data_IF_386633560679
#
_entry.id   IF_386633560679
#
_cell.length_a   1.000
_cell.length_b   1.000
_cell.length_c   1.000
_cell.angle_alpha   90.00
_cell.angle_beta   90.00
_cell.angle_gamma   90.00
#
_symmetry.space_group_name_H-M   'P 1'
#
loop_
_entity.id
_entity.type
_entity.pdbx_description
1 polymer ?
#
# COMPACT_ATOMS: atom_id res chain seq x y z
N UNK A 1 1.77 -0.50 26.60
CA UNK A 1 0.96 0.69 25.78
C UNK A 1 -0.35 -0.17 26.14
N UNK A 2 -0.99 0.84 26.96
CA UNK A 2 -2.63 0.78 26.79
C UNK A 2 -3.25 1.73 25.89
N UNK A 3 -3.95 1.19 25.13
CA UNK A 3 -4.55 1.64 23.69
C UNK A 3 -6.31 1.89 24.59
N UNK A 4 -6.57 3.10 24.01
CA UNK A 4 -8.11 3.61 24.51
C UNK A 4 -8.94 3.57 23.44
N UNK A 5 -8.49 3.71 21.97
CA UNK A 5 -9.36 3.86 20.94
C UNK A 5 -8.74 3.60 19.86
N UNK A 6 -9.26 3.60 18.49
CA UNK A 6 -8.34 3.56 17.51
C UNK A 6 -9.69 4.09 16.36
N UNK A 7 -8.88 4.83 15.48
CA UNK A 7 -9.40 5.20 14.04
C UNK A 7 -8.83 4.81 13.08
N UNK A 8 -9.34 4.01 12.08
CA UNK A 8 -9.26 3.12 10.66
C UNK A 8 -9.86 4.08 9.01
N UNK A 9 -8.70 4.25 8.64
CA UNK A 9 -9.42 4.79 7.25
C UNK A 9 -8.70 3.74 5.89
N UNK A 10 -9.94 3.92 4.95
CA UNK A 10 -8.96 2.83 3.82
C UNK A 10 -9.20 3.56 2.63
N UNK A 11 -8.38 3.44 2.02
CA UNK A 11 -8.37 4.23 0.64
C UNK A 11 -8.10 3.76 -0.72
N UNK A 12 -8.19 3.90 -2.04
CA UNK A 12 -7.61 3.46 -2.79
C UNK A 12 -6.11 3.89 -2.76
N UNK A 13 -5.21 3.84 -3.72
CA UNK A 13 -3.82 4.37 -3.94
C UNK A 13 -3.87 4.96 -4.68
N UNK A 14 -4.04 4.35 -6.84
CA UNK A 14 -3.98 4.99 -8.01
C UNK A 14 -4.88 6.01 -8.15
N UNK A 15 -6.17 5.58 -7.30
CA UNK A 15 -7.53 5.50 -7.19
C UNK A 15 -7.05 7.58 -7.46
N UNK A 16 -8.39 8.39 -7.41
CA UNK A 16 -8.40 9.78 -7.65
C UNK A 16 -9.81 10.18 -6.73
N UNK A 17 -9.82 11.11 -6.07
CA UNK A 17 -10.99 11.70 -5.41
C UNK A 17 -12.42 11.65 -6.09
N UNK A 18 -13.10 10.34 -6.25
CA UNK A 18 -14.32 10.20 -6.82
C UNK A 18 -13.99 8.98 -7.82
N UNK A 19 -12.69 8.12 -7.74
CA UNK A 19 -12.93 6.57 -8.43
C UNK A 19 -13.88 5.93 -7.84
N UNK A 20 -13.82 4.41 -8.38
CA UNK A 20 -14.89 3.76 -7.72
C UNK A 20 -13.97 3.04 -6.97
N UNK A 21 -14.55 2.05 -5.58
CA UNK A 21 -14.50 1.57 -5.06
C UNK A 21 -13.95 0.27 -4.90
N UNK A 22 -14.60 -0.46 -6.09
CA UNK A 22 -14.31 -1.53 -6.88
C UNK A 22 -13.24 -1.68 -8.20
N UNK A 23 -11.88 -0.79 -8.09
CA UNK A 23 -11.23 -0.81 -9.39
C UNK A 23 -9.99 -1.33 -8.47
N UNK A 24 -9.37 -2.32 -9.41
CA UNK A 24 -8.01 -2.60 -9.32
C UNK A 24 -7.17 -1.71 -9.09
N UNK A 25 -7.01 -1.78 -7.67
CA UNK A 25 -5.90 -0.80 -6.73
C UNK A 25 -5.17 -1.64 -5.89
N UNK A 26 -4.30 -0.38 -5.10
CA UNK A 26 -3.56 -1.15 -3.95
C UNK A 26 -4.90 -0.12 -3.08
N UNK A 27 -5.30 -1.17 -1.81
CA UNK A 27 -5.93 -0.19 -0.88
C UNK A 27 -5.39 0.35 0.53
N UNK A 28 -4.99 1.83 0.50
CA UNK A 28 -4.42 2.02 1.66
C UNK A 28 -5.40 1.76 2.89
N UNK A 29 -4.74 1.15 4.16
CA UNK A 29 -5.04 0.66 4.80
C UNK A 29 -4.38 1.61 6.42
N UNK A 30 -4.84 2.36 6.69
CA UNK A 30 -4.21 3.10 7.91
C UNK A 30 -4.84 3.12 9.31
N UNK A 31 -4.04 2.57 10.29
CA UNK A 31 -4.74 2.91 11.61
C UNK A 31 -4.20 3.68 12.44
N UNK A 32 -5.19 4.89 13.26
CA UNK A 32 -4.44 5.32 14.61
C UNK A 32 -4.98 5.38 15.52
N UNK A 33 -3.89 4.85 16.29
CA UNK A 33 -3.86 3.97 17.85
C UNK A 33 -4.25 5.27 18.66
N UNK A 34 -5.13 5.71 19.57
CA UNK A 34 -5.20 6.87 20.46
C UNK A 34 -4.68 6.03 22.08
N UNK A 35 -3.23 6.22 22.02
CA UNK A 35 -2.77 5.53 23.43
C UNK A 35 -2.49 6.80 24.71
N UNK A 36 -2.07 5.88 25.76
CA UNK A 36 -2.30 7.02 27.16
C UNK A 36 -0.44 8.61 27.03
N UNK A 37 0.25 7.46 25.82
CA UNK A 37 1.62 8.84 25.64
C UNK A 37 1.87 9.06 24.25
N UNK A 38 0.57 8.90 23.59
CA UNK A 38 0.12 9.79 22.22
C UNK A 38 -0.39 8.89 21.52
N UNK A 39 -0.05 9.23 20.26
CA UNK A 39 -0.96 8.59 18.82
C UNK A 39 -0.13 7.96 18.41
N UNK A 40 -0.28 6.39 18.01
CA UNK A 40 1.13 6.01 17.16
C UNK A 40 -0.07 5.51 16.07
N UNK A 41 0.41 5.99 14.58
CA UNK A 41 0.17 5.54 13.46
C UNK A 41 0.74 4.87 12.84
N UNK A 42 -0.29 3.61 12.27
CA UNK A 42 0.89 2.66 11.32
C UNK A 42 -0.55 2.46 9.60
N UNK A 43 0.41 3.00 9.07
CA UNK A 43 -0.11 3.82 7.71
C UNK A 43 0.40 2.72 6.82
N UNK A 44 -0.33 1.77 6.49
CA UNK A 44 0.20 0.67 5.48
C UNK A 44 -1.12 0.33 4.47
N UNK A 45 -0.93 -0.85 3.87
CA UNK A 45 -1.69 -1.22 2.20
C UNK A 45 -2.15 -2.81 2.85
N UNK A 46 -3.45 -2.68 1.99
CA UNK A 46 -4.05 -4.13 1.68
C UNK A 46 -2.39 -5.43 1.36
N UNK A 47 -1.26 -5.18 0.86
CA UNK A 47 -0.74 -5.83 0.28
C UNK A 47 1.09 -5.75 1.26
N UNK A 48 1.58 -6.93 1.47
CA UNK A 48 2.68 -6.62 2.21
C UNK A 48 3.98 -6.23 1.81
N UNK A 49 3.52 -5.39 0.20
CA UNK A 49 4.56 -5.19 -0.39
C UNK A 49 4.85 -4.10 -1.25
N UNK A 50 5.40 -3.00 -1.72
CA UNK A 50 4.69 -1.73 -2.50
C UNK A 50 5.97 -1.69 -3.81
N UNK A 51 5.39 -1.24 -5.25
CA UNK A 51 5.94 -1.20 -6.06
C UNK A 51 7.76 -0.46 -6.26
N UNK A 52 7.83 -0.04 -5.53
CA UNK A 52 9.14 0.68 -5.09
C UNK A 52 9.69 0.55 -4.28
N UNK A 53 11.25 0.98 -3.84
CA UNK A 53 12.34 0.45 -2.81
C UNK A 53 13.02 1.90 -2.68
N UNK A 54 13.02 2.54 -3.82
CA UNK A 54 13.67 4.08 -4.06
C UNK A 54 12.94 4.88 -3.52
N UNK A 55 12.75 6.06 -2.95
CA UNK A 55 11.77 6.94 -2.65
C UNK A 55 12.01 8.17 -3.42
N UNK A 56 13.07 7.98 -4.38
CA UNK A 56 13.39 9.52 -5.57
C UNK A 56 12.40 8.76 -6.51
N UNK A 57 11.79 7.47 -7.25
CA UNK A 57 11.10 7.31 -7.91
C UNK A 57 9.14 7.17 -7.34
N UNK A 58 9.38 7.63 -6.26
CA UNK A 58 7.51 7.89 -5.83
C UNK A 58 6.92 8.95 -6.47
N UNK A 59 7.41 10.32 -6.89
CA UNK A 59 7.07 10.95 -8.01
C UNK A 59 6.68 10.48 -9.27
N UNK A 60 7.45 9.86 -9.29
CA UNK A 60 7.38 8.96 -10.67
C UNK A 60 6.08 7.77 -11.32
N UNK A 61 5.94 7.37 -10.20
CA UNK A 61 4.99 6.24 -10.01
C UNK A 61 3.97 6.93 -9.97
N UNK A 62 3.89 8.33 -9.07
CA UNK A 62 2.35 8.96 -9.30
C UNK A 62 1.86 9.47 -10.23
N UNK A 63 3.07 9.80 -11.29
CA UNK A 63 2.93 10.03 -12.35
C UNK A 63 2.40 9.28 -13.83
N UNK A 64 3.11 8.70 -13.47
CA UNK A 64 2.19 7.05 -14.01
C UNK A 64 0.92 6.19 -13.74
N UNK A 65 0.94 6.62 -13.00
CA UNK A 65 -0.24 5.83 -12.65
C UNK A 65 -1.63 6.57 -12.39
N UNK A 66 -1.49 8.04 -12.76
CA UNK A 66 -2.53 8.84 -12.52
C UNK A 66 -2.81 9.34 -14.11
N UNK A 67 -2.69 10.58 -14.60
CA UNK A 67 -3.73 10.80 -15.72
C UNK A 67 -2.01 11.42 -17.24
N UNK A 68 -1.94 10.79 -18.02
CA UNK A 68 -1.55 11.73 -19.13
C UNK A 68 -1.62 13.21 -19.18
N UNK A 69 -0.45 13.22 -19.33
CA UNK A 69 -0.03 15.09 -19.76
C UNK A 69 -0.79 15.66 -21.04
N UNK A 70 -0.76 15.49 -21.82
CA UNK A 70 -1.85 15.37 -22.78
C UNK A 70 -3.07 15.18 -23.14
N UNK A 71 -3.36 14.20 -22.73
CA UNK A 71 -4.61 14.08 -22.85
C UNK A 71 -5.70 13.96 -21.66
N UNK A 72 -4.50 14.13 -20.35
CA UNK A 72 -5.83 13.64 -19.39
C UNK A 72 -6.21 12.56 -19.39
N UNK A 73 -6.17 11.44 -19.82
CA UNK A 73 -6.66 9.99 -19.33
C UNK A 73 -5.71 9.05 -18.88
N UNK A 74 -6.15 8.08 -17.98
CA UNK A 74 -5.08 7.05 -17.34
C UNK A 74 -4.55 6.33 -19.12
N UNK A 75 -3.19 5.98 -19.12
CA UNK A 75 -2.71 5.58 -19.99
C UNK A 75 -1.98 4.67 -19.21
N UNK A 76 -2.22 2.95 -19.96
CA UNK A 76 -2.06 1.72 -19.78
C UNK A 76 -0.19 1.77 -20.11
N UNK A 77 0.13 2.44 -21.23
CA UNK A 77 1.63 2.25 -21.47
C UNK A 77 2.40 2.82 -20.64
N UNK A 78 2.17 4.26 -19.69
CA UNK A 78 2.41 5.17 -18.92
C UNK A 78 3.10 4.10 -17.87
N UNK A 79 1.50 3.60 -17.37
CA UNK A 79 1.54 3.02 -15.87
C UNK A 79 2.93 1.50 -16.27
N UNK A 80 2.33 0.93 -17.43
CA UNK A 80 3.52 -0.77 -17.69
C UNK A 80 4.87 -0.16 -17.99
N UNK A 81 4.89 0.95 -18.81
CA UNK A 81 6.72 1.67 -19.25
C UNK A 81 7.25 1.41 -17.56
N UNK A 82 6.73 2.35 -17.20
CA UNK A 82 7.24 2.50 -15.17
C UNK A 82 7.69 1.38 -14.95
N UNK A 83 6.21 0.28 -14.22
CA UNK A 83 6.53 -1.11 -14.00
C UNK A 83 7.33 -1.46 -14.75
N UNK A 84 7.48 -1.86 -15.70
CA UNK A 84 8.51 -2.74 -16.19
C UNK A 84 9.47 -2.33 -16.68
N UNK A 85 10.24 -0.63 -16.35
CA UNK A 85 11.65 -0.64 -16.51
C UNK A 85 12.10 -0.32 -14.46
N UNK A 86 11.04 -1.06 -13.55
CA UNK A 86 11.79 -1.26 -12.52
C UNK A 86 11.43 -2.70 -12.28
N UNK A 87 12.11 -3.80 -12.20
CA UNK A 87 11.91 -4.98 -11.99
C UNK A 87 11.71 -5.53 -10.43
N UNK A 88 11.72 -4.30 -9.22
CA UNK A 88 11.74 -4.59 -8.00
C UNK A 88 9.98 -4.69 -7.89
N UNK A 89 9.53 -3.97 -8.68
CA UNK A 89 7.63 -3.53 -9.32
C UNK A 89 7.00 -5.02 -8.93
N UNK A 90 7.93 -5.86 -10.28
CA UNK A 90 7.28 -7.44 -10.49
C UNK A 90 6.17 -7.90 -9.04
N UNK A 91 6.90 -7.98 -8.00
CA UNK A 91 6.29 -8.63 -7.02
C UNK A 91 4.61 -8.26 -6.83
N UNK A 92 4.70 -6.79 -6.55
CA UNK A 92 3.61 -5.46 -6.07
C UNK A 92 2.88 -6.02 -7.21
N UNK A 93 3.13 -6.08 -8.78
CA UNK A 93 2.14 -6.29 -9.97
C UNK A 93 1.59 -7.51 -9.95
N UNK A 94 2.38 -8.29 -9.65
CA UNK A 94 1.93 -10.26 -9.43
C UNK A 94 0.88 -9.80 -8.54
N UNK A 95 0.87 -9.37 -7.25
CA UNK A 95 -0.45 -9.32 -6.34
C UNK A 95 -1.63 -8.82 -6.48
N UNK A 96 -0.93 -7.27 -7.61
CA UNK A 96 -2.03 -6.31 -8.05
C UNK A 96 -2.85 -6.89 -8.78
N UNK A 97 -2.14 -7.69 -9.86
CA UNK A 97 -3.11 -8.27 -11.36
C UNK A 97 -3.67 -9.68 -11.01
N UNK A 98 -3.39 -10.10 -9.69
CA UNK A 98 -3.87 -11.37 -9.31
C UNK A 98 -5.67 -11.16 -8.87
N UNK A 99 -6.10 -12.27 -8.21
CA UNK A 99 -7.49 -12.13 -7.72
C UNK A 99 -7.68 -11.28 -6.38
N UNK A 100 -6.64 -10.87 -5.33
CA UNK A 100 -6.20 -9.93 -4.83
C UNK A 100 -6.57 -8.51 -5.46
N UNK A 101 -6.22 -8.57 -6.57
CA UNK A 101 -6.59 -6.60 -6.85
C UNK A 101 -7.82 -5.96 -6.56
N UNK A 102 -8.78 -6.60 -6.27
CA UNK A 102 -10.06 -6.01 -6.32
C UNK A 102 -10.60 -6.56 -4.99
N UNK A 103 -10.52 -6.66 -3.54
CA UNK A 103 -11.50 -7.53 -2.71
C UNK A 103 -12.51 -6.50 -2.85
N UNK A 104 -13.58 -7.55 -2.46
CA UNK A 104 -15.01 -7.82 -2.84
C UNK A 104 -15.81 -6.75 -1.89
N UNK A 105 -14.96 -6.22 -0.43
CA UNK A 105 -14.84 -4.92 0.31
C UNK A 105 -13.80 -4.80 1.00
N UNK A 106 -14.18 -3.49 1.81
CA UNK A 106 -12.80 -3.00 2.81
C UNK A 106 -12.60 -4.18 3.68
N UNK A 107 -13.67 -5.28 4.40
CA UNK A 107 -13.91 -6.00 5.33
C UNK A 107 -13.40 -7.21 4.57
N UNK A 108 -13.43 -7.81 3.88
CA UNK A 108 -12.60 -8.97 3.10
C UNK A 108 -11.24 -8.66 2.40
N UNK A 109 -10.25 -8.18 3.21
CA UNK A 109 -9.21 -7.77 2.59
C UNK A 109 -8.40 -7.54 4.20
N UNK A 110 -6.98 -7.99 4.45
CA UNK A 110 -5.75 -8.26 5.07
C UNK A 110 -5.57 -6.39 4.99
N UNK A 111 -4.28 -6.21 6.14
CA UNK A 111 -3.79 -4.80 5.91
C UNK A 111 -2.42 -5.68 6.49
N UNK A 112 -1.72 -4.65 6.04
CA UNK A 112 -0.30 -4.76 6.42
C UNK A 112 0.70 -3.64 6.72
N UNK A 113 1.72 -3.53 7.38
CA UNK A 113 2.82 -2.19 7.69
C UNK A 113 3.44 -2.10 6.15
N UNK A 114 3.55 -3.35 5.33
CA UNK A 114 4.52 -3.34 4.70
C UNK A 114 5.95 -2.84 4.66
N UNK A 115 6.17 -1.65 5.28
CA UNK A 115 7.48 -1.55 5.70
C UNK A 115 8.08 -2.56 7.66
N UNK A 116 9.23 -2.54 7.40
CA UNK A 116 10.21 -2.79 8.79
C UNK A 116 10.00 -1.74 9.71
N UNK A 117 9.53 -2.00 10.99
CA UNK A 117 9.60 -0.83 12.03
C UNK A 117 10.48 -1.33 13.24
N UNK A 118 10.83 -1.01 14.25
CA UNK A 118 11.58 -1.23 15.14
C UNK A 118 10.22 -1.73 16.66
N UNK A 119 10.78 -2.44 17.73
CA UNK A 119 10.23 -2.82 18.96
C UNK A 119 11.76 -2.63 19.81
N UNK A 120 11.47 -1.59 21.00
CA UNK A 120 12.77 -1.56 21.67
C UNK A 120 11.75 -1.67 22.91
N UNK A 121 12.62 -2.31 23.54
CA UNK A 121 12.60 -2.84 25.25
C UNK A 121 12.77 -2.17 26.27
N UNK A 122 12.31 -2.45 27.60
CA UNK A 122 12.95 -1.52 29.01
C UNK A 122 14.69 -1.52 28.82
N UNK A 123 14.93 -2.94 28.23
CA UNK A 123 16.51 -2.82 28.44
C UNK A 123 17.20 -2.15 27.54
N UNK A 124 16.48 -1.11 26.69
CA UNK A 124 16.40 -0.69 25.50
C UNK A 124 17.43 -1.32 24.22
N UNK A 125 16.89 -2.58 24.23
CA UNK A 125 17.08 -3.86 23.25
C UNK A 125 16.33 -3.92 22.12
N UNK A 126 17.07 -3.71 20.91
CA UNK A 126 15.74 -3.53 19.58
C UNK A 126 15.73 -5.26 18.87
N UNK A 127 14.34 -5.22 18.49
CA UNK A 127 14.08 -6.47 17.47
C UNK A 127 13.30 -5.44 16.17
N UNK A 128 13.64 -5.70 14.98
CA UNK A 128 13.10 -5.22 13.95
C UNK A 128 11.63 -6.26 13.82
N UNK A 129 10.60 -5.50 13.25
CA UNK A 129 8.98 -5.68 13.38
C UNK A 129 8.37 -5.46 11.91
N UNK A 130 7.24 -6.68 11.38
CA UNK A 130 6.61 -5.93 10.00
C UNK A 130 5.12 -6.41 11.05
N UNK A 131 4.15 -5.75 10.94
CA UNK A 131 2.96 -6.03 11.49
C UNK A 131 1.43 -6.06 10.56
N UNK A 132 0.80 -7.06 10.88
CA UNK A 132 0.10 -7.76 9.31
C UNK A 132 -1.36 -7.72 10.50
N UNK A 133 -2.60 -7.47 9.74
CA UNK A 133 -3.63 -7.48 9.74
C UNK A 133 -4.93 -8.46 9.66
N UNK A 134 -4.68 -9.65 10.62
CA UNK A 134 -6.10 -10.39 9.14
C UNK A 134 -6.97 -9.98 9.43
N UNK A 135 -8.04 -10.21 8.43
CA UNK A 135 -9.58 -9.99 8.51
C UNK A 135 -10.00 -11.35 8.39
N UNK A 136 -10.99 -11.27 9.83
CA UNK A 136 -11.45 -12.13 10.00
C UNK A 136 -13.26 -12.84 9.44
N UNK A 137 -13.45 -12.00 8.86
CA UNK A 137 -14.35 -11.88 7.59
C UNK A 137 -13.79 -13.04 6.63
N UNK A 138 -12.55 -13.76 6.63
CA UNK A 138 -12.15 -14.14 5.30
C UNK A 138 -11.76 -13.35 4.44
N UNK A 139 -11.20 -14.00 3.05
CA UNK A 139 -10.88 -13.14 2.21
C UNK A 139 -11.46 -13.36 0.62
N UNK A 140 -12.30 -12.26 0.46
CA UNK A 140 -13.46 -12.43 -0.26
C UNK A 140 -12.84 -11.26 -1.55
N UNK A 141 -12.40 -11.90 -3.28
CA UNK A 141 -12.47 -10.85 -4.16
C UNK A 141 -13.56 -10.99 -5.41
N UNK A 142 -13.22 -9.53 -6.25
CA UNK A 142 -14.27 -9.76 -7.91
C UNK A 142 -13.43 -9.76 -8.61
N UNK A 143 -13.99 -10.82 -9.68
CA UNK A 143 -13.59 -10.65 -10.94
C UNK A 143 -13.48 -9.07 -11.12
N UNK A 144 -12.93 -8.95 -12.51
CA UNK A 144 -12.69 -7.91 -13.26
C UNK A 144 -14.44 -7.22 -13.71
N UNK A 145 -14.88 -8.28 -14.03
CA UNK A 145 -16.50 -8.48 -14.57
C UNK A 145 -17.23 -8.16 -13.83
N UNK A 146 -16.89 -8.81 -12.66
CA UNK A 146 -18.12 -8.37 -11.34
C UNK A 146 -17.82 -6.83 -11.15
N UNK A 147 -16.45 -6.78 -10.78
CA UNK A 147 -15.99 -5.00 -10.72
C UNK A 147 -17.12 -4.02 -11.27
N UNK A 148 -16.68 -4.51 -12.69
CA UNK A 148 -17.61 -3.72 -13.90
C UNK A 148 -18.88 -3.40 -13.82
N UNK A 149 -19.43 -4.56 -13.19
CA UNK A 149 -21.20 -4.44 -13.28
C UNK A 149 -20.76 -3.77 -11.78
N UNK A 150 -20.53 -4.00 -10.74
CA UNK A 150 -20.57 -3.45 -9.28
C UNK A 150 -20.15 -1.43 -9.43
N UNK A 151 -19.43 -1.23 -10.27
CA UNK A 151 -19.00 -0.03 -10.37
C UNK A 151 -20.02 1.07 -11.50
N UNK A 152 -21.06 -0.26 -12.15
CA UNK A 152 -21.54 0.46 -13.01
C UNK A 152 -22.88 0.81 -12.02
N UNK A 153 -23.08 0.32 -11.33
CA UNK A 153 -24.20 0.76 -10.56
C UNK A 153 -23.97 1.24 -9.14
N UNK A 154 -22.96 0.79 -8.33
CA UNK A 154 -22.59 1.98 -7.14
C UNK A 154 -21.19 1.96 -6.93
N UNK A 155 -20.28 3.18 -7.47
CA UNK A 155 -19.28 3.32 -7.11
C UNK A 155 -18.80 3.22 -6.02
N UNK A 156 -19.39 3.68 -4.81
CA UNK A 156 -19.45 3.37 -3.71
C UNK A 156 -19.58 2.57 -3.14
N UNK A 157 -19.29 1.39 -3.23
CA UNK A 157 -19.76 -0.03 -2.66
C UNK A 157 -18.98 -0.91 -1.92
N UNK A 158 -17.75 -0.45 -1.60
CA UNK A 158 -17.00 -0.90 -0.32
C UNK A 158 -17.25 0.35 0.90
N UNK A 159 -17.59 1.53 0.61
CA UNK A 159 -18.32 2.43 1.40
C UNK A 159 -19.56 2.22 2.38
N UNK A 160 -20.43 1.52 1.13
CA UNK A 160 -21.61 1.30 1.68
C UNK A 160 -21.93 -0.27 2.19
N UNK A 161 -20.65 -1.14 1.75
CA UNK A 161 -21.12 -2.04 2.25
C UNK A 161 -20.36 -1.99 3.75
N UNK A 162 -19.29 -1.38 3.94
CA UNK A 162 -18.36 -1.46 5.42
C UNK A 162 -19.43 -0.40 6.23
N UNK A 163 -19.85 0.95 6.13
CA UNK A 163 -21.44 1.81 6.85
C UNK A 163 -22.20 0.87 6.70
N UNK A 164 -23.00 0.11 6.54
CA UNK A 164 -24.17 -0.71 6.87
C UNK A 164 -23.63 -2.23 7.57
N UNK A 165 -22.97 -2.43 7.05
CA UNK A 165 -22.29 -3.06 8.29
C UNK A 165 -22.19 -3.14 9.60
N UNK A 166 -21.81 -1.96 9.75
CA UNK A 166 -21.36 -1.37 11.43
C UNK A 166 -22.89 -0.91 11.66
N UNK A 167 -23.71 -0.30 10.99
CA UNK A 167 -25.07 0.18 11.56
C UNK A 167 -25.92 -1.35 11.70
N UNK A 168 -25.69 -2.29 11.41
CA UNK A 168 -26.33 -3.51 11.86
C UNK A 168 -25.86 -4.04 12.56
N UNK A 169 -24.84 -3.79 13.00
CA UNK A 169 -24.33 -4.67 14.63
C UNK A 169 -23.15 -5.57 13.53
N UNK A 170 -22.97 -5.95 12.75
CA UNK A 170 -21.63 -6.73 11.90
C UNK A 170 -20.64 -6.42 12.10
N UNK A 171 -19.85 -6.33 12.80
CA UNK A 171 -18.65 -5.19 13.63
C UNK A 171 -17.35 -5.95 12.43
N UNK A 172 -16.80 -5.62 11.56
CA UNK A 172 -16.08 -6.40 10.89
C UNK A 172 -14.56 -6.19 12.03
N UNK A 173 -13.56 -6.98 11.80
CA UNK A 173 -12.68 -7.77 12.80
C UNK A 173 -11.41 -8.17 11.62
N UNK A 174 -9.95 -7.66 12.95
CA UNK A 174 -9.02 -8.02 12.65
C UNK A 174 -8.04 -8.22 13.45
N UNK A 175 -7.24 -9.40 13.74
CA UNK A 175 -6.14 -10.12 14.16
C UNK A 175 -4.95 -9.12 13.60
N UNK A 176 -4.36 -8.93 14.95
CA UNK A 176 -2.94 -8.35 15.18
C UNK A 176 -1.81 -9.13 15.26
N UNK A 177 -1.07 -9.75 14.13
CA UNK A 177 0.09 -10.45 14.05
C UNK A 177 1.45 -9.47 13.75
N UNK A 178 2.55 -10.11 14.54
CA UNK A 178 3.70 -9.90 14.26
C UNK A 178 5.12 -10.54 14.11
N UNK A 179 5.72 -10.25 12.64
CA UNK A 179 6.62 -10.96 12.76
C UNK A 179 8.14 -10.73 13.52
N UNK A 180 9.15 -11.07 13.85
CA UNK A 180 9.82 -10.79 14.67
C UNK A 180 11.55 -10.92 14.15
N UNK A 181 12.32 -10.22 14.10
CA UNK A 181 13.38 -10.65 13.66
C UNK A 181 14.40 -9.33 14.59
N UNK A 182 15.72 -10.39 15.24
CA UNK A 182 16.47 -9.87 15.89
C UNK A 182 17.48 -9.20 15.21
N UNK A 183 18.53 -8.33 15.25
CA UNK A 183 19.53 -7.64 14.67
C UNK A 183 20.79 -8.77 14.03
N UNK A 184 20.78 -9.47 15.02
CA UNK A 184 21.63 -10.50 14.03
C UNK A 184 21.05 -11.21 13.15
N UNK A 185 19.86 -11.83 12.98
CA UNK A 185 19.43 -12.40 12.05
C UNK A 185 19.39 -11.49 10.72
N UNK A 186 18.93 -10.09 11.21
CA UNK A 186 18.80 -9.43 9.55
C UNK A 186 20.18 -9.06 9.29
N UNK A 187 21.43 -8.90 9.86
CA UNK A 187 22.58 -9.07 9.13
C UNK A 187 23.30 -10.07 8.67
N UNK A 188 22.26 -11.44 8.76
CA UNK A 188 22.66 -12.56 8.04
C UNK A 188 22.22 -13.28 7.11
N UNK A 189 20.15 -12.40 6.23
CA UNK A 189 20.04 -12.75 5.06
C UNK A 189 20.40 -12.23 3.98
N UNK A 190 20.04 -12.97 3.46
CA UNK A 190 20.53 -13.37 1.90
C UNK A 190 19.58 -12.29 1.00
N UNK A 191 18.69 -11.43 1.87
CA UNK A 191 18.52 -9.88 1.23
C UNK A 191 17.93 -8.86 2.41
N UNK A 192 18.18 -7.89 1.94
CA UNK A 192 17.89 -6.60 2.55
C UNK A 192 16.47 -6.97 2.86
N UNK A 193 16.47 -6.92 4.84
CA UNK A 193 15.64 -6.81 5.38
C UNK A 193 14.43 -5.53 5.51
N UNK A 194 14.96 -4.74 5.34
CA UNK A 194 14.38 -3.17 5.25
C UNK A 194 13.73 -3.12 3.84
N UNK A 195 13.88 -3.64 2.18
CA UNK A 195 13.50 -3.92 1.15
C UNK A 195 11.81 -3.80 1.59
N UNK A 196 11.50 -2.65 0.90
CA UNK A 196 9.62 -2.38 0.85
C UNK A 196 9.18 -3.17 -0.17
N UNK A 197 9.92 -3.67 -1.01
CA UNK A 197 9.45 -4.81 -2.46
C UNK A 197 9.73 -6.44 -1.75
N UNK A 198 10.29 -6.49 -0.68
CA UNK A 198 10.05 -8.25 0.10
C UNK A 198 9.34 -8.12 1.21
N UNK A 199 8.83 -9.53 1.13
CA UNK A 199 8.35 -10.02 2.58
C UNK A 199 9.46 -11.27 3.01
N UNK A 200 9.03 -11.07 4.12
CA UNK A 200 9.78 -11.78 5.09
C UNK A 200 9.06 -13.23 5.30
N UNK A 201 9.83 -14.30 4.83
CA UNK A 201 8.90 -15.92 5.00
C UNK A 201 8.66 -16.35 6.24
N UNK A 202 7.27 -16.53 6.53
CA UNK A 202 6.51 -17.24 7.39
C UNK A 202 7.64 -18.37 8.57
N UNK A 203 7.74 -19.34 7.41
CA UNK A 203 9.25 -20.29 7.86
C UNK A 203 9.78 -19.94 8.91
N UNK A 204 10.84 -18.44 8.70
CA UNK A 204 11.50 -18.12 9.37
C UNK A 204 11.68 -17.24 10.26
N UNK A 205 10.37 -16.63 10.06
CA UNK A 205 9.67 -15.87 10.99
C UNK A 205 8.30 -16.20 10.91
N UNK A 206 8.11 -16.37 12.23
CA UNK A 206 6.65 -17.46 12.17
C UNK A 206 5.73 -15.60 12.58
N UNK A 207 4.22 -15.91 12.26
CA UNK A 207 3.58 -14.73 12.53
C UNK A 207 2.92 -15.13 14.47
N UNK A 208 3.31 -14.14 15.14
CA UNK A 208 2.82 -14.38 16.65
C UNK A 208 1.43 -13.01 16.42
N UNK A 209 0.62 -13.95 17.37
CA UNK A 209 -0.78 -13.32 17.79
C UNK A 209 -0.14 -12.32 19.11
N UNK A 210 -0.69 -10.79 18.67
CA UNK A 210 -0.47 -9.54 19.46
C UNK A 210 -2.35 -9.44 19.96
N UNK A 211 -2.87 -9.17 19.69
CA UNK A 211 -4.76 -8.38 19.77
C UNK A 211 -5.57 -8.64 18.67
N UNK A 212 -6.50 -8.38 18.84
CA UNK A 212 -7.45 -7.80 18.05
C UNK A 212 -8.06 -6.98 17.98
N UNK A 213 -8.75 -6.26 16.81
CA UNK A 213 -9.83 -4.92 17.07
C UNK A 213 -10.60 -5.34 15.83
N UNK A 214 -12.39 -4.61 16.73
CA UNK A 214 -13.11 -4.53 15.72
C UNK A 214 -13.18 -2.83 15.67
N UNK A 215 -14.27 -2.91 14.07
CA UNK A 215 -14.58 -1.60 13.80
C UNK A 215 -16.18 -1.25 14.64
N UNK A 216 -16.34 -0.76 14.90
CA UNK A 216 -18.06 -1.03 15.96
C UNK A 216 -18.87 0.63 15.75
N UNK A 217 -18.26 1.88 15.71
CA UNK A 217 -18.73 2.91 14.98
C UNK A 217 -18.54 4.01 14.12
N UNK A 218 -19.27 4.26 13.16
CA UNK A 218 -19.49 5.07 12.10
C UNK A 218 -18.94 6.25 12.78
N UNK A 219 -18.35 7.21 11.72
CA UNK A 219 -18.38 8.75 11.70
C UNK A 219 -19.55 9.44 11.92
N UNK A 220 -19.90 10.54 12.91
CA UNK A 220 -21.09 10.70 12.94
C UNK A 220 -20.93 12.44 11.70
N UNK A 221 -19.64 12.67 11.63
CA UNK A 221 -19.43 13.81 10.31
C UNK A 221 -18.15 13.41 9.65
N UNK A 222 -18.51 12.96 8.34
CA UNK A 222 -17.39 12.53 7.35
C UNK A 222 -15.95 13.64 7.28
N UNK A 223 -16.48 14.71 7.42
CA UNK A 223 -15.50 15.95 6.94
C UNK A 223 -14.50 16.05 8.24
N UNK A 224 -15.38 16.11 9.89
CA UNK A 224 -15.01 16.67 10.33
C UNK A 224 -13.71 14.75 11.35
N UNK A 225 -14.09 13.83 11.37
CA UNK A 225 -13.80 12.66 11.51
C UNK A 225 -12.84 12.25 10.36
N UNK A 226 -13.15 11.98 9.50
CA UNK A 226 -12.37 11.20 8.21
C UNK A 226 -11.80 11.86 7.44
N UNK A 227 -12.18 13.15 6.32
CA UNK A 227 -11.24 13.84 6.02
C UNK A 227 -10.74 14.83 6.39
N UNK A 228 -10.36 15.54 7.47
CA UNK A 228 -9.51 15.93 8.02
C UNK A 228 -8.50 15.48 9.49
N UNK A 229 -8.68 13.76 8.88
CA UNK A 229 -7.67 12.88 9.67
C UNK A 229 -6.62 12.80 8.37
N UNK A 230 -5.04 13.00 9.85
CA UNK A 230 -4.00 13.02 8.54
C UNK A 230 -3.34 12.14 9.72
N UNK A 231 -2.53 11.26 8.81
CA UNK A 231 -1.50 9.94 9.62
C UNK A 231 -0.34 10.07 9.00
N UNK A 232 0.50 10.12 9.82
CA UNK A 232 1.70 9.88 9.89
C UNK A 232 2.81 8.48 10.44
N UNK A 233 3.76 8.43 9.62
CA UNK A 233 4.61 7.73 10.12
C UNK A 233 5.33 7.88 11.28
N UNK A 234 5.61 9.58 11.37
CA UNK A 234 6.61 9.90 12.48
C UNK A 234 5.74 9.73 13.87
N UNK A 235 4.23 9.53 13.75
CA UNK A 235 3.44 9.41 15.12
C UNK A 235 3.93 7.70 15.68
N UNK A 236 5.14 8.10 16.19
CA UNK A 236 5.28 6.62 17.88
C UNK A 236 5.52 7.24 18.73
N UNK A 237 5.21 6.33 19.23
CA UNK A 237 4.99 6.09 20.99
C UNK A 237 5.90 5.41 21.65
N UNK A 238 6.89 5.53 23.10
CA UNK A 238 8.17 4.92 23.27
C UNK A 238 7.86 3.51 22.98
N UNK A 239 9.05 2.75 22.48
CA UNK A 239 8.77 1.37 22.47
C UNK A 239 8.80 0.59 21.21
N UNK A 240 8.16 1.66 19.67
CA UNK A 240 7.87 1.87 18.83
C UNK A 240 8.97 2.79 18.08
N UNK A 241 9.48 2.12 17.39
CA UNK A 241 10.87 2.99 16.55
C UNK A 241 10.41 2.72 14.77
N UNK A 242 11.36 3.56 14.12
CA UNK A 242 11.25 3.13 12.49
C UNK A 242 12.53 2.47 12.12
N UNK A 243 12.76 1.85 11.42
CA UNK A 243 14.13 0.85 10.63
C UNK A 243 14.88 1.65 9.72
N UNK A 244 16.02 1.10 9.32
CA UNK A 244 16.57 1.99 7.92
C UNK A 244 16.33 1.85 6.86
N UNK A 245 14.56 1.57 6.46
CA UNK A 245 13.98 1.25 5.34
C UNK A 245 13.64 3.10 4.88
N UNK A 246 14.61 3.10 3.69
CA UNK A 246 14.46 4.20 2.67
C UNK A 246 13.05 4.63 2.72
N UNK A 247 12.08 3.99 2.02
CA UNK A 247 10.69 4.98 1.43
C UNK A 247 10.22 5.15 3.31
N UNK A 248 10.08 4.13 4.64
CA UNK A 248 9.57 4.41 5.55
C UNK A 248 10.89 6.14 6.06
N UNK A 249 11.64 6.23 5.96
CA UNK A 249 12.14 7.31 6.31
C UNK A 249 11.77 8.63 5.89
N UNK A 250 11.80 8.81 4.20
CA UNK A 250 11.11 9.32 3.64
C UNK A 250 9.92 9.40 4.24
N UNK A 251 9.00 8.93 4.58
CA UNK A 251 7.43 8.98 4.77
C UNK A 251 6.86 9.69 6.02
N UNK A 252 8.14 9.39 6.95
CA UNK A 252 8.55 10.25 8.18
C UNK A 252 8.24 11.94 7.99
N UNK A 253 8.88 12.23 6.69
CA UNK A 253 8.77 13.58 6.35
C UNK A 253 7.86 13.86 5.67
N UNK A 254 7.56 13.38 4.53
CA UNK A 254 6.71 13.35 3.72
C UNK A 254 5.12 13.82 4.15
N UNK A 255 4.35 12.50 4.95
CA UNK A 255 3.29 13.26 5.83
C UNK A 255 2.91 14.08 6.61
N UNK A 256 3.86 14.47 7.14
CA UNK A 256 4.16 16.02 7.41
C UNK A 256 3.99 17.01 6.80
N UNK A 257 5.05 17.41 5.94
CA UNK A 257 4.81 18.04 4.76
C UNK A 257 3.20 18.39 3.93
N UNK A 258 2.56 17.15 3.95
CA UNK A 258 1.77 17.29 2.77
C UNK A 258 0.04 17.34 4.17
N UNK A 259 0.30 17.16 5.38
CA UNK A 259 -0.74 17.50 6.09
C UNK A 259 -0.69 19.03 6.49
N UNK A 260 0.37 19.52 6.47
CA UNK A 260 0.61 21.34 6.42
C UNK A 260 -0.04 21.49 4.87
N UNK A 261 0.17 21.35 3.70
CA UNK A 261 -0.72 21.84 2.52
C UNK A 261 -1.91 21.68 2.56
N UNK A 262 -2.26 20.29 3.00
CA UNK A 262 -3.94 19.65 3.02
C UNK A 262 -5.00 20.39 4.06
N UNK A 263 -4.38 20.48 5.65
CA UNK A 263 -5.15 20.79 6.39
C UNK A 263 -4.44 21.89 7.62
N UNK A 264 -3.82 22.74 7.19
CA UNK A 264 -2.56 23.84 7.55
C UNK A 264 -1.97 23.52 8.61
N UNK A 265 -0.96 24.25 9.45
CA UNK A 265 0.14 23.80 10.20
C UNK A 265 0.16 23.64 11.37
N UNK A 266 -1.28 23.70 11.84
CA UNK A 266 -1.36 23.13 13.51
C UNK A 266 -3.03 22.09 13.26
N UNK A 267 -2.70 21.14 12.01
CA UNK A 267 -3.60 19.67 11.84
C UNK A 267 -3.48 19.36 12.93
N UNK A 268 -2.79 19.02 13.82
CA UNK A 268 -2.57 18.40 14.54
C UNK A 268 -3.46 18.80 16.13
N UNK A 269 -3.72 20.10 16.07
CA UNK A 269 -4.87 20.54 16.78
C UNK A 269 -6.28 20.27 16.82
N UNK A 270 -7.19 19.61 15.50
CA UNK A 270 -8.12 18.74 14.92
C UNK A 270 -8.40 18.08 15.75
N UNK A 271 -9.80 17.51 15.55
CA UNK A 271 -10.11 16.90 17.31
C UNK A 271 -9.65 15.23 16.42
N UNK A 272 -9.85 14.54 15.51
CA UNK A 272 -9.60 13.50 15.41
C UNK A 272 -7.90 13.42 15.39
N UNK A 273 -6.98 14.45 15.23
CA UNK A 273 -5.86 13.94 14.92
C UNK A 273 -5.15 14.49 16.45
N UNK A 274 -5.67 14.75 17.72
CA UNK A 274 -5.31 14.82 18.78
C UNK A 274 -5.07 13.68 19.70
N UNK A 275 -3.95 13.78 20.28
CA UNK A 275 -3.94 12.63 21.34
C UNK A 275 -5.10 12.42 22.12
N UNK A 276 -5.56 11.56 22.67
CA UNK A 276 -6.90 11.44 23.68
C UNK A 276 -6.84 11.23 24.84
N UNK A 277 -5.26 10.30 25.03
CA UNK A 277 -5.00 9.97 26.27
C UNK A 277 -4.17 11.00 27.03
N UNK A 278 -3.33 11.71 26.31
CA UNK A 278 -2.44 12.71 27.23
C UNK A 278 -3.55 13.93 27.11
N UNK A 279 -3.20 14.21 29.20
CA UNK A 279 -4.14 15.57 29.64
C UNK A 279 -3.34 17.03 28.87
N UNK A 280 -1.99 17.11 28.80
CA UNK A 280 -1.65 18.16 28.79
C UNK A 280 -0.65 18.15 27.61
N UNK A 281 -1.31 17.54 26.18
CA UNK A 281 -0.36 17.57 25.12
C UNK A 281 0.06 18.86 24.74
N UNK A 282 1.14 18.93 24.40
CA UNK A 282 2.28 19.63 23.77
C UNK A 282 2.68 19.46 22.73
N UNK A 283 3.11 20.24 22.01
CA UNK A 283 3.69 20.15 20.36
C UNK A 283 4.63 21.29 20.61
N UNK A 284 5.91 21.56 20.18
CA UNK A 284 7.07 21.80 19.98
C UNK A 284 6.04 23.54 18.72
N UNK A 285 5.50 23.18 18.40
CA UNK A 285 5.04 23.69 17.43
C UNK A 285 4.15 25.37 18.06
N UNK A 286 4.65 26.51 17.26
CA UNK A 286 4.13 27.23 17.97
C UNK A 286 3.82 28.29 16.81
N UNK A 287 2.40 29.08 17.22
CA UNK A 287 1.69 30.04 16.08
C UNK A 287 1.17 29.28 15.05
N UNK A 288 1.13 30.15 13.96
CA UNK A 288 0.56 29.81 12.75
C UNK A 288 -1.11 29.96 12.93
N UNK A 289 -1.41 29.63 11.49
CA UNK A 289 -2.95 29.58 11.39
C UNK A 289 -3.87 28.27 12.16
N UNK A 290 -4.79 28.90 12.49
CA UNK A 290 -5.71 27.85 13.12
C UNK A 290 -5.52 27.27 14.59
N UNK A 291 -4.66 28.27 15.33
CA UNK A 291 -3.87 27.98 16.41
C UNK A 291 -5.08 28.47 17.62
N UNK A 292 -5.50 27.61 18.42
CA UNK A 292 -6.75 28.06 18.90
C UNK A 292 -6.69 27.67 20.48
N UNK A 293 -5.69 26.79 21.08
CA UNK A 293 -5.10 26.51 22.29
C UNK A 293 -4.50 27.36 23.32
N UNK A 294 -4.23 28.74 22.81
CA UNK A 294 -4.23 29.57 23.97
C UNK A 294 -2.53 29.92 23.42
N UNK A 295 -1.89 29.01 22.79
CA UNK A 295 -0.15 28.98 21.87
C UNK A 295 0.48 28.86 23.49
N UNK A 296 0.22 27.79 24.31
CA UNK A 296 1.24 27.56 25.20
C UNK A 296 1.27 29.08 26.03
N UNK A 297 0.64 29.93 26.26
CA UNK A 297 0.19 31.16 27.07
C UNK A 297 1.60 31.66 27.21
N UNK A 298 2.25 31.72 28.26
CA UNK A 298 3.79 33.04 28.75
C UNK A 298 4.62 31.82 29.01
N UNK A 299 4.53 30.46 28.24
CA UNK A 299 5.35 29.93 28.26
C UNK A 299 7.12 29.81 27.66
N UNK A 300 8.35 29.60 27.95
CA UNK A 300 9.32 29.82 27.01
C UNK A 300 9.65 28.60 25.88
N UNK A 301 9.76 28.83 24.77
CA UNK A 301 9.51 27.85 23.46
C UNK A 301 10.75 27.20 23.55
N UNK A 302 12.08 27.64 23.85
CA UNK A 302 13.51 27.24 23.40
C UNK A 302 13.34 25.66 24.78
N UNK A 303 13.44 24.35 24.10
CA UNK A 303 13.90 23.42 25.10
C UNK A 303 15.27 23.46 25.94
N UNK A 304 16.24 24.32 25.38
CA UNK A 304 17.24 24.65 26.37
C UNK A 304 16.93 25.76 27.02
N UNK A 305 16.37 25.76 28.27
CA UNK A 305 16.24 26.78 29.51
C UNK A 305 16.65 26.57 30.33
N UNK A 306 17.00 27.28 31.79
CA UNK A 306 16.78 26.77 32.76
C UNK A 306 15.36 27.47 34.23
N UNK A 307 14.20 26.77 33.10
CA UNK A 307 12.98 26.73 33.96
C UNK A 307 12.29 25.43 34.03
N UNK A 308 13.19 24.41 33.75
CA UNK A 308 12.67 23.07 33.60
C UNK A 308 11.63 22.84 32.90
N UNK A 309 11.09 23.51 31.66
CA UNK A 309 10.41 23.14 30.83
C UNK A 309 11.17 22.69 29.58
N UNK A 310 9.99 21.83 28.80
CA UNK A 310 10.99 20.77 27.81
C UNK A 310 11.92 20.20 28.18
N UNK A 311 11.96 19.16 29.24
CA UNK A 311 13.10 18.16 29.38
C UNK A 311 12.95 16.94 28.55
N UNK A 312 13.76 16.27 27.71
CA UNK A 312 14.33 15.78 27.25
C UNK A 312 13.63 14.34 28.19
N UNK A 313 12.99 13.52 27.38
CA UNK A 313 13.40 11.97 28.23
C UNK A 313 14.04 10.99 27.78
N UNK A 314 15.41 10.90 28.42
CA UNK A 314 16.15 10.04 28.03
C UNK A 314 15.92 8.56 27.81
N UNK A 315 15.28 8.04 29.04
CA UNK A 315 14.62 6.91 29.14
C UNK A 315 13.70 6.50 28.07
N UNK A 316 13.72 7.09 26.77
CA UNK A 316 12.76 7.15 25.75
C UNK A 316 13.75 6.87 24.35
N UNK A 317 15.51 7.30 24.73
CA UNK A 317 16.20 7.38 23.47
C UNK A 317 16.22 5.73 22.90
N UNK A 318 15.87 5.85 21.53
CA UNK A 318 16.45 4.82 20.89
C UNK A 318 17.76 4.11 20.93
N UNK A 319 18.29 2.89 21.05
CA UNK A 319 19.24 2.26 20.68
C UNK A 319 19.76 2.63 19.53
N UNK A 320 21.33 3.43 19.23
CA UNK A 320 21.83 3.56 17.66
C UNK A 320 21.78 2.31 16.70
N UNK A 321 21.35 2.71 15.64
CA UNK A 321 21.69 1.68 14.57
C UNK A 321 23.26 1.29 14.45
N UNK A 322 22.86 -0.32 14.23
CA UNK A 322 23.73 -1.28 14.33
C UNK A 322 25.01 0.06 13.37
N UNK A 323 26.14 0.21 13.72
CA UNK A 323 27.37 0.59 12.75
C UNK A 323 27.85 0.34 11.51
N UNK A 324 27.46 1.25 10.44
CA UNK A 324 28.41 1.29 9.31
C UNK A 324 28.93 2.22 8.69
N UNK A 325 29.38 2.38 7.47
CA UNK A 325 30.07 3.40 6.99
C UNK A 325 28.70 4.03 6.62
N UNK A 326 28.72 5.18 7.35
CA UNK A 326 27.44 6.70 6.56
C UNK A 326 28.03 6.51 4.96
N UNK A 327 27.38 6.08 3.94
CA UNK A 327 26.90 6.07 2.48
C UNK A 327 25.99 6.09 1.65
N UNK A 328 26.17 7.01 0.63
CA UNK A 328 24.88 7.00 -0.56
C UNK A 328 24.80 5.94 -1.21
N UNK A 329 24.06 4.82 -0.96
CA UNK A 329 23.95 4.01 -1.85
C UNK A 329 22.53 4.41 -3.08
N UNK A 330 22.63 4.17 -4.05
CA UNK A 330 22.07 4.19 -5.44
C UNK A 330 21.60 2.84 -5.69
N UNK A 331 20.66 2.55 -5.63
CA UNK A 331 19.98 0.81 -6.03
C UNK A 331 20.41 1.31 -7.81
N UNK A 332 20.41 -0.07 -7.61
CA UNK A 332 21.04 -0.30 -9.63
C UNK A 332 20.08 -1.41 -9.71
N UNK A 333 20.00 -1.76 -11.08
CA UNK A 333 18.87 -2.91 -11.34
C UNK A 333 19.58 -3.94 -11.61
N UNK A 334 21.05 -4.32 -11.13
CA UNK A 334 22.12 -5.52 -11.14
C UNK A 334 22.57 -5.91 -9.46
N UNK A 335 21.69 -5.20 -9.01
CA UNK A 335 22.11 -5.12 -7.21
C UNK A 335 21.93 -6.13 -6.32
N UNK A 336 20.36 -6.71 -6.76
CA UNK A 336 19.60 -7.79 -6.19
C UNK A 336 18.45 -8.66 -6.61
N UNK A 337 18.70 -9.72 -6.02
CA UNK A 337 17.31 -10.47 -6.66
C UNK A 337 15.85 -10.08 -6.05
N UNK A 338 15.43 -10.08 -7.71
CA UNK A 338 13.81 -9.27 -8.15
C UNK A 338 12.99 -10.06 -8.47
N UNK A 339 13.24 -11.74 -8.73
CA UNK A 339 12.80 -12.70 -8.74
C UNK A 339 12.21 -13.91 -8.72
N UNK A 340 13.05 -14.58 -7.22
CA UNK A 340 12.52 -15.47 -6.56
C UNK A 340 11.26 -15.08 -5.81
N UNK A 341 10.59 -13.53 -4.94
CA UNK A 341 9.71 -14.15 -4.18
C UNK A 341 8.60 -13.78 -4.99
N UNK A 342 8.57 -13.09 -6.12
CA UNK A 342 7.17 -13.31 -6.99
C UNK A 342 7.27 -14.56 -7.72
N UNK A 343 8.02 -15.27 -8.09
CA UNK A 343 7.85 -16.77 -8.02
C UNK A 343 7.60 -17.90 -7.56
N UNK A 344 8.42 -18.11 -5.98
CA UNK A 344 7.04 -18.21 -5.07
C UNK A 344 5.79 -17.76 -4.61
N UNK A 345 5.88 -16.83 -5.17
CA UNK A 345 4.24 -16.06 -4.64
C UNK A 345 3.31 -16.73 -5.49
N UNK A 346 3.77 -17.07 -7.16
CA UNK A 346 3.06 -17.60 -8.54
C UNK A 346 2.81 -19.23 -8.17
N UNK A 347 4.02 -19.80 -7.33
CA UNK A 347 4.05 -21.60 -7.91
C UNK A 347 3.23 -21.60 -6.44
N UNK A 348 2.79 -20.74 -5.25
CA UNK A 348 1.76 -21.25 -4.37
C UNK A 348 0.35 -21.03 -5.08
N UNK A 349 -0.31 -19.61 -5.86
CA UNK A 349 -1.24 -19.80 -6.57
C UNK A 349 -1.80 -21.09 -7.21
N UNK A 350 -3.30 -21.54 -6.97
CA UNK A 350 -3.85 -22.87 -7.97
C UNK A 350 -3.67 -22.34 -9.40
N UNK A 351 -3.97 -23.53 -9.85
CA UNK A 351 -4.39 -23.51 -11.80
C UNK A 351 -4.94 -22.43 -11.78
N UNK A 352 -6.34 -22.21 -11.43
CA UNK A 352 -7.69 -21.35 -11.87
C UNK A 352 -6.63 -19.94 -11.15
N UNK A 353 -6.32 -19.26 -10.36
CA UNK A 353 -5.74 -18.29 -9.52
C UNK A 353 -4.51 -17.86 -10.39
N UNK A 354 -3.37 -18.56 -11.03
CA UNK A 354 -2.93 -18.36 -12.15
C UNK A 354 -3.15 -17.62 -13.42
N UNK A 355 -3.89 -18.51 -14.02
CA UNK A 355 -4.55 -18.46 -15.20
C UNK A 355 -5.77 -16.82 -15.05
N UNK A 356 -6.35 -16.63 -13.82
CA UNK A 356 -6.65 -15.18 -13.55
C UNK A 356 -5.81 -14.10 -13.26
N UNK A 357 -4.72 -14.30 -13.15
CA UNK A 357 -3.44 -13.23 -13.37
C UNK A 357 -3.45 -13.55 -14.74
N UNK A 358 -3.25 -14.53 -14.69
CA UNK A 358 -2.94 -14.23 -16.67
C UNK A 358 -3.66 -13.37 -17.49
N UNK A 359 -4.72 -13.41 -17.31
CA UNK A 359 -5.97 -13.06 -17.71
C UNK A 359 -6.31 -11.39 -17.70
N UNK A 360 -5.87 -10.88 -16.23
CA UNK A 360 -5.86 -9.78 -16.06
C UNK A 360 -4.70 -8.71 -16.10
N UNK A 361 -3.30 -9.33 -16.31
CA UNK A 361 -2.49 -9.23 -16.73
C UNK A 361 -2.81 -8.12 -18.01
N UNK A 362 -3.14 -9.56 -19.05
CA UNK A 362 -3.52 -9.40 -20.67
C UNK A 362 -4.16 -8.12 -20.20
N UNK A 363 -5.62 -7.77 -19.67
CA UNK A 363 -6.86 -7.10 -19.96
C UNK A 363 -5.96 -5.76 -19.26
N UNK A 364 -5.45 -5.41 -18.37
CA UNK A 364 -5.13 -4.31 -17.97
C UNK A 364 -3.74 -3.65 -18.72
N UNK A 365 -2.93 -4.23 -19.44
CA UNK A 365 -1.65 -4.04 -20.25
C UNK A 365 -2.51 -3.56 -21.36
N UNK A 366 -4.15 -3.71 -22.17
CA UNK A 366 -4.62 -3.47 -22.84
C UNK A 366 -3.53 -3.35 -24.20
N UNK A 367 -3.98 -1.99 -24.62
CA UNK A 367 -2.72 -1.48 -25.56
C UNK A 367 -1.66 -0.78 -25.84
N UNK A 368 -0.62 -1.80 -24.26
CA UNK A 368 0.70 -1.05 -24.14
C UNK A 368 1.60 -1.62 -25.25
N UNK A 369 2.30 -0.90 -25.64
CA UNK A 369 3.17 -1.16 -26.75
C UNK A 369 3.66 -2.48 -26.85
N UNK A 370 4.11 -3.03 -27.84
CA UNK A 370 4.79 -4.74 -28.09
C UNK A 370 6.22 -4.68 -27.10
N UNK A 371 6.53 -3.48 -27.17
CA UNK A 371 8.08 -3.23 -26.27
C UNK A 371 7.91 -3.27 -24.53
N UNK A 372 6.75 -2.64 -24.11
CA UNK A 372 6.69 -2.84 -22.65
C UNK A 372 6.01 -4.19 -22.59
N UNK A 373 5.27 -5.50 -23.40
CA UNK A 373 5.02 -6.14 -23.30
C UNK A 373 5.39 -7.47 -23.46
N UNK A 374 6.65 -7.60 -24.17
CA UNK A 374 8.00 -8.40 -23.98
C UNK A 374 8.55 -7.70 -22.88
N UNK A 375 8.88 -6.51 -22.16
CA UNK A 375 9.56 -6.78 -21.03
C UNK A 375 8.93 -7.35 -19.61
N UNK A 376 7.43 -7.09 -19.55
CA UNK A 376 6.98 -7.58 -18.66
C UNK A 376 7.15 -9.08 -18.58
N UNK A 377 6.49 -9.81 -19.90
CA UNK A 377 6.74 -11.29 -20.21
C UNK A 377 8.18 -12.00 -19.82
N UNK A 378 9.06 -10.86 -20.07
CA UNK A 378 10.47 -11.21 -19.71
C UNK A 378 10.54 -11.57 -17.92
N UNK A 379 9.99 -10.28 -17.56
CA UNK A 379 9.99 -10.43 -15.96
C UNK A 379 9.47 -11.48 -15.40
N UNK A 380 8.27 -11.50 -15.98
CA UNK A 380 7.62 -12.93 -15.71
C UNK A 380 8.34 -14.77 -15.45
N UNK A 381 8.89 -14.75 -16.93
CA UNK A 381 9.65 -15.76 -17.15
C UNK A 381 11.11 -15.90 -16.63
N UNK A 382 11.88 -15.03 -16.17
CA UNK A 382 12.95 -14.52 -15.03
C UNK A 382 12.23 -15.49 -13.27
N UNK A 383 10.94 -14.79 -13.39
CA UNK A 383 10.74 -15.01 -12.14
C UNK A 383 10.02 -16.69 -11.78
N UNK A 384 9.42 -17.35 -12.74
CA UNK A 384 9.00 -18.51 -13.50
C UNK A 384 8.64 -18.73 -14.80
N UNK A 385 9.00 -19.72 -15.48
CA UNK A 385 9.32 -19.80 -17.32
C UNK A 385 7.00 -19.65 -17.60
N UNK A 386 6.91 -20.72 -16.88
CA UNK A 386 5.62 -20.86 -16.89
C UNK A 386 4.00 -19.35 -16.35
N UNK A 387 5.44 -18.48 -15.77
CA UNK A 387 4.62 -17.20 -15.77
C UNK A 387 4.44 -16.47 -16.60
N UNK A 388 5.83 -16.50 -17.36
CA UNK A 388 5.70 -15.74 -18.78
C UNK A 388 5.01 -16.37 -19.84
N UNK A 389 5.51 -17.77 -20.15
CA UNK A 389 4.70 -18.30 -21.36
C UNK A 389 3.10 -18.20 -20.87
N UNK A 390 2.26 -18.30 -19.65
CA UNK A 390 1.13 -17.88 -19.43
C UNK A 390 0.87 -16.57 -19.54
N UNK A 391 1.41 -15.15 -19.73
CA UNK A 391 1.07 -14.24 -20.27
C UNK A 391 1.13 -13.69 -21.39
N UNK A 392 2.34 -14.46 -22.07
CA UNK A 392 2.81 -14.51 -23.25
C UNK A 392 1.30 -14.88 -23.80
N UNK A 393 1.13 -16.15 -23.60
CA UNK A 393 -0.03 -16.53 -23.95
C UNK A 393 -1.52 -15.73 -23.97
N UNK A 394 -1.75 -15.43 -22.78
CA UNK A 394 -2.93 -14.37 -22.70
C UNK A 394 -2.86 -12.95 -23.38
N UNK A 395 -1.58 -12.30 -23.83
CA UNK A 395 -1.66 -11.47 -24.87
C UNK A 395 -1.24 -11.75 -26.36
N UNK A 396 -1.13 -13.08 -26.84
CA UNK A 396 -1.25 -13.42 -28.01
C UNK A 396 0.03 -13.31 -28.37
N UNK A 397 1.31 -13.49 -27.93
CA UNK A 397 2.56 -13.40 -27.90
C UNK A 397 3.10 -14.66 -28.02
N UNK A 398 3.80 -14.92 -29.48
CA UNK A 398 4.53 -16.06 -29.05
C UNK A 398 5.76 -16.02 -28.14
N UNK A 399 6.06 -16.76 -27.20
CA UNK A 399 7.44 -16.57 -26.09
C UNK A 399 9.03 -16.65 -27.11
N UNK A 400 8.65 -17.06 -28.29
CA UNK A 400 10.12 -17.43 -29.22
C UNK A 400 10.52 -16.10 -29.70
N UNK A 401 9.29 -14.83 -29.70
CA UNK A 401 9.75 -13.48 -30.46
C UNK A 401 9.65 -12.72 -29.29
N UNK A 402 10.09 -13.31 -28.03
CA UNK A 402 10.49 -12.18 -26.56
C UNK A 402 11.68 -12.63 -26.68
N UNK A 403 13.23 -11.47 -26.46
CA UNK A 403 14.16 -11.78 -26.08
C UNK A 403 14.31 -12.07 -24.78
N UNK A 404 14.55 -13.27 -24.33
CA UNK A 404 14.40 -13.81 -23.00
C UNK A 404 15.97 -13.70 -22.20
N UNK A 405 17.37 -13.27 -23.24
CA UNK A 405 18.69 -13.49 -22.49
C UNK A 405 19.08 -12.01 -22.18
N UNK A 406 18.15 -11.06 -22.69
CA UNK A 406 19.04 -9.19 -21.85
C UNK A 406 18.10 -8.72 -21.66
N UNK A 407 18.52 -7.91 -20.60
CA UNK A 407 17.82 -6.64 -20.42
C UNK A 407 18.09 -6.21 -21.46
N UNK A 408 16.79 -4.95 -22.16
CA UNK A 408 17.44 -4.45 -23.26
C UNK A 408 17.98 -3.13 -22.80
N UNK A 409 19.55 -2.96 -22.92
CA UNK A 409 19.96 -2.18 -23.16
C UNK A 409 19.25 -0.61 -23.70
N UNK A 410 18.99 0.53 -23.07
CA UNK A 410 18.72 1.22 -24.12
C UNK A 410 19.66 1.71 -24.75
N UNK A 411 19.57 1.26 -26.04
CA UNK A 411 20.33 1.84 -27.04
C UNK A 411 19.45 2.74 -27.29
N UNK A 412 20.27 4.04 -27.98
CA UNK A 412 19.61 5.25 -28.44
C UNK A 412 18.42 4.52 -29.77
N UNK A 413 18.38 3.82 -30.57
CA UNK A 413 17.50 3.03 -31.12
C UNK A 413 16.20 3.15 -30.56
N UNK A 414 16.17 2.02 -29.23
CA UNK A 414 14.79 2.03 -28.61
C UNK A 414 14.58 3.23 -27.45
N UNK A 415 15.17 4.04 -27.56
CA UNK A 415 15.23 5.93 -27.01
C UNK A 415 14.39 6.34 -28.07
N UNK A 416 15.11 6.39 -29.20
CA UNK A 416 14.45 6.94 -30.44
C UNK A 416 13.45 6.51 -30.84
N UNK A 417 12.90 4.82 -30.60
CA UNK A 417 11.73 4.52 -31.08
C UNK A 417 10.43 4.95 -29.97
N UNK A 418 10.90 5.35 -28.80
CA UNK A 418 10.35 5.28 -27.44
C UNK A 418 9.61 6.87 -27.50
N UNK A 419 10.69 7.82 -28.42
CA UNK A 419 10.63 9.01 -28.79
C UNK A 419 9.45 9.31 -29.93
N UNK A 420 9.89 8.58 -30.74
CA UNK A 420 8.54 7.96 -32.37
C UNK A 420 7.51 7.68 -30.81
N UNK A 421 7.01 8.40 -30.96
CA UNK A 421 5.32 8.45 -29.89
C UNK A 421 4.71 8.59 -31.23
N UNK A 422 4.51 7.49 -32.42
CA UNK A 422 3.28 7.55 -33.50
C UNK A 422 1.86 8.29 -32.67
N UNK A 423 1.68 8.92 -32.01
CA UNK A 423 0.44 9.64 -31.70
C UNK A 423 -0.49 9.06 -32.83
N UNK A 424 -0.96 8.73 -33.51
CA UNK A 424 -2.36 7.87 -34.18
C UNK A 424 -2.98 6.99 -32.89
N UNK A 425 -3.01 7.94 -32.09
CA UNK A 425 -3.51 7.36 -30.40
C UNK A 425 -4.97 6.73 -31.41
N UNK A 426 -5.06 5.23 -31.75
CA UNK A 426 -6.14 4.42 -31.55
C UNK A 426 -6.97 4.36 -30.25
N UNK A 427 -6.43 4.33 -29.13
CA UNK A 427 -7.38 4.82 -27.82
C UNK A 427 -8.18 5.68 -27.35
N UNK A 428 -8.46 6.90 -28.53
CA UNK A 428 -9.74 7.22 -28.13
C UNK A 428 -11.42 6.70 -29.16
N UNK A 429 -11.89 6.43 -28.50
CA UNK A 429 -12.88 5.49 -28.87
C UNK A 429 -13.35 6.55 -30.06
N UNK A 430 -13.45 6.15 -30.97
CA UNK A 430 -13.65 7.57 -32.41
C UNK A 430 -15.62 7.09 -32.43
N UNK A 431 -16.02 6.46 -31.74
CA UNK A 431 -17.54 6.18 -31.97
C UNK A 431 -17.68 6.44 -30.31
N UNK A 432 -19.06 6.69 -30.11
CA UNK A 432 -19.84 6.99 -28.89
C UNK A 432 -20.31 5.23 -28.26
N UNK A 433 -20.03 4.82 -27.21
CA UNK A 433 -20.78 3.38 -26.98
C UNK A 433 -21.78 2.84 -27.09
N UNK A 434 -22.52 2.42 -27.67
CA UNK A 434 -24.04 1.84 -28.48
C UNK A 434 -24.38 1.83 -27.32
N UNK A 435 -25.47 3.12 -27.01
CA UNK A 435 -26.75 3.11 -26.12
C UNK A 435 -27.27 1.13 -25.77
N UNK A 436 -27.60 0.76 -27.08
CA UNK A 436 -28.03 -0.98 -26.69
C UNK A 436 -27.18 -1.80 -26.20
N UNK A 437 -25.95 -1.74 -26.04
CA UNK A 437 -25.03 -2.75 -25.52
C UNK A 437 -25.53 -2.28 -23.68
N UNK A 438 -25.37 -1.41 -23.40
CA UNK A 438 -25.98 -1.36 -21.65
C UNK A 438 -27.65 -2.24 -21.56
N UNK A 439 -28.42 -2.54 -22.75
CA UNK A 439 -29.84 -3.01 -22.12
C UNK A 439 -29.98 -4.41 -21.78
N UNK A 440 -28.94 -5.48 -21.67
CA UNK A 440 -28.88 -6.96 -21.70
C UNK A 440 -27.93 -6.67 -19.72
N UNK A 441 -28.05 -6.10 -19.32
CA UNK A 441 -27.58 -6.30 -17.57
C UNK A 441 -28.61 -6.63 -17.07
N UNK A 442 -28.20 -7.94 -16.09
CA UNK A 442 -29.57 -8.39 -15.15
C UNK A 442 -29.91 -7.44 -14.68
N UNK A 443 -31.26 -7.72 -13.99
CA UNK A 443 -32.06 -6.39 -13.63
C UNK A 443 -31.83 -7.02 -12.20
N UNK A 444 -31.01 -8.07 -11.55
CA UNK A 444 -31.32 -8.94 -10.61
C UNK A 444 -30.02 -8.33 -9.35
N UNK A 445 -30.22 -6.96 -9.73
CA UNK A 445 -28.54 -6.41 -8.57
C UNK A 445 -29.19 -5.67 -7.71
N UNK A 446 -30.02 -5.48 -6.65
CA UNK A 446 -30.31 -4.82 -5.91
C UNK A 446 -30.52 -5.13 -4.15
N UNK A 447 -30.59 -6.51 -4.56
CA UNK A 447 -30.45 -7.41 -2.89
C UNK A 447 -29.18 -8.75 -3.04
N UNK A 448 -28.21 -8.29 -3.42
CA UNK A 448 -27.02 -9.17 -3.42
C UNK A 448 -26.59 -9.03 -2.15
N UNK A 449 -26.78 -10.50 -1.59
CA UNK A 449 -26.46 -10.66 -0.61
C UNK A 449 -24.97 -10.77 0.15
N UNK A 450 -24.61 -10.20 -0.35
CA UNK A 450 -22.43 -10.65 -0.47
C UNK A 450 -21.80 -11.33 0.37
N UNK A 451 -22.59 -11.87 1.33
CA UNK A 451 -22.21 -13.22 2.08
C UNK A 451 -22.35 -14.77 1.31
N UNK A 452 -23.24 -14.67 0.25
CA UNK A 452 -23.39 -15.71 -0.56
C UNK A 452 -22.70 -16.07 -1.39
N UNK A 453 -21.25 -14.98 -2.15
CA UNK A 453 -20.63 -14.89 -3.10
C UNK A 453 -18.94 -15.24 -2.83
N UNK A 454 -18.48 -16.47 -2.48
CA UNK A 454 -16.88 -16.95 -2.80
C UNK A 454 -16.91 -17.90 -1.69
N UNK A 455 -15.69 -18.65 -2.10
CA UNK A 455 -15.43 -20.04 -1.18
C UNK A 455 -14.58 -18.92 0.07
N UNK A 456 -14.55 -19.04 1.03
CA UNK A 456 -14.04 -18.62 1.80
C UNK A 456 -12.97 -19.17 2.10
N UNK A 457 -11.52 -18.43 1.36
CA UNK A 457 -10.42 -19.36 1.78
C UNK A 457 -9.63 -18.90 3.29
N UNK A 458 -9.77 -20.28 3.65
CA UNK A 458 -8.51 -19.92 5.36
C UNK A 458 -7.97 -18.97 5.26
N UNK A 459 -7.70 -18.20 6.44
CA UNK A 459 -6.49 -17.25 6.08
C UNK A 459 -5.12 -18.10 6.32
N UNK A 460 -4.85 -19.05 7.16
CA UNK A 460 -3.64 -20.12 7.10
C UNK A 460 -3.19 -21.14 5.73
N UNK A 461 -3.80 -21.02 5.03
CA UNK A 461 -3.83 -21.25 3.55
C UNK A 461 -3.47 -20.14 2.61
N UNK A 462 -3.62 -18.94 2.98
CA UNK A 462 -3.51 -17.60 2.01
C UNK A 462 -1.87 -17.64 1.39
N UNK A 463 -1.95 -17.87 0.19
CA UNK A 463 -0.72 -18.26 -0.88
C UNK A 463 0.17 -16.56 -0.71
N UNK A 464 -0.72 -15.53 -0.46
CA UNK A 464 0.19 -14.39 -0.34
C UNK A 464 0.65 -14.02 0.78
N UNK A 465 0.54 -14.77 1.60
CA UNK A 465 1.72 -14.71 3.08
C UNK A 465 2.90 -16.00 2.69
N UNK A 466 3.69 -15.43 2.16
CA UNK A 466 5.08 -15.86 1.72
C UNK A 466 5.65 -16.96 3.79
#
# INVERSE_FOLDING_TARGET
>A
MCIRDRFQRFSTVAGERGAADAERDIRGFALKFYTEEGNWDLVGNNTPVFFIRDPKHFIELNRAVKRDPRTNLRSPNNNWDFWTRLPESLHQVTITMSDRGIPSSYRHMHGFSSHTYSLINADNERVWVKFHLRSQQGIQNLTDQEAEAVVGMDRESHQVDLYNAIEQGKYPKWKMYIQVMTEEEAKNLPYNPFDLTKSWYKKDFPLIEVGEYELNRNPENYFAEVEQSAFSPANQVPGIGISPDRMLMTRVFAYGDAARYRLGVNHHQIPVNQPKGVKDFHTQHRDGQGRVDGNGGSEIHNGVNSYGNWVDHPENAEPPFPGGEVDYHEFREDDDDYYTQPGILFNRMTEEQQQVLFENTARNMGDSTLQIKHRHIRHCYFADPKYGEGVAQALGIDIDDVDLERWPEDTEENLAKSNDRDFEDKNVPTEPADPESAKDLPEEGRDTNYDEITSVIDADDDPYFL
#
